data_IF_947268153157
#
_entry.id   IF_947268153157
#
_cell.length_a   1.000
_cell.length_b   1.000
_cell.length_c   1.000
_cell.angle_alpha   90.00
_cell.angle_beta   90.00
_cell.angle_gamma   90.00
#
_symmetry.space_group_name_H-M   'P 1'
#
loop_
_entity.id
_entity.type
_entity.pdbx_description
1 polymer ?
#
# COMPACT_ATOMS: atom_id res chain seq x y z
N UNK A 1 3.26 -7.16 13.10
CA UNK A 1 1.75 -6.42 12.36
C UNK A 1 0.95 -7.00 12.58
N UNK A 2 0.22 -5.96 13.29
CA UNK A 2 -0.90 -6.32 13.53
C UNK A 2 -2.28 -6.35 12.18
N UNK A 3 -2.46 -8.41 12.12
CA UNK A 3 -2.87 -7.66 10.67
C UNK A 3 -3.90 -6.76 10.32
N UNK A 4 -3.84 -5.68 9.89
CA UNK A 4 -5.38 -5.15 8.82
C UNK A 4 -6.52 -5.97 8.79
N UNK A 5 -7.45 -5.53 9.29
CA UNK A 5 -8.75 -6.15 9.09
C UNK A 5 -9.47 -5.09 8.70
N UNK A 6 -11.00 -5.93 7.66
CA UNK A 6 -11.79 -5.05 6.77
C UNK A 6 -13.24 -6.12 7.74
N UNK A 7 -13.86 -5.13 8.28
CA UNK A 7 -15.37 -5.28 9.38
C UNK A 7 -16.13 -4.32 9.18
N UNK A 8 -16.82 -4.34 8.08
CA UNK A 8 -18.14 -3.28 7.77
C UNK A 8 -19.31 -3.31 8.95
N UNK A 9 -18.90 -4.17 9.89
CA UNK A 9 -20.14 -4.10 11.22
C UNK A 9 -19.50 -3.42 12.66
N UNK A 10 -18.22 -3.67 12.79
CA UNK A 10 -17.69 -3.30 13.63
C UNK A 10 -16.92 -2.29 13.35
N UNK A 11 -16.82 -1.54 12.90
CA UNK A 11 -15.83 -0.05 12.01
C UNK A 11 -14.20 -0.06 12.87
N UNK A 12 -13.13 -0.56 13.00
CA UNK A 12 -12.35 -1.01 13.89
C UNK A 12 -11.31 0.22 13.98
N UNK A 13 -11.74 0.67 12.36
CA UNK A 13 -10.64 1.74 12.34
C UNK A 13 -11.29 3.07 12.36
N UNK A 14 -12.45 3.06 13.17
CA UNK A 14 -13.20 4.95 13.42
C UNK A 14 -12.21 5.74 14.01
N UNK A 15 -12.21 6.87 13.44
CA UNK A 15 -11.02 7.29 14.17
C UNK A 15 -11.27 8.39 15.73
N UNK A 16 -12.74 7.74 16.32
CA UNK A 16 -13.19 8.10 18.02
C UNK A 16 -12.63 6.75 18.50
N UNK A 17 -12.77 5.71 17.86
CA UNK A 17 -11.80 4.48 18.62
C UNK A 17 -10.45 4.64 18.71
N UNK A 18 -9.43 5.25 17.82
CA UNK A 18 -8.15 4.43 17.36
C UNK A 18 -7.12 5.42 18.96
N UNK A 19 -6.75 4.55 19.32
CA UNK A 19 -5.43 5.10 20.57
C UNK A 19 -4.61 5.91 19.54
N UNK A 20 -3.92 6.65 20.19
CA UNK A 20 -2.67 7.75 20.20
C UNK A 20 -1.66 7.10 20.14
N UNK A 21 -0.57 6.65 19.14
CA UNK A 21 0.28 6.02 19.90
C UNK A 21 1.47 6.49 20.64
N UNK A 22 2.58 5.88 21.05
CA UNK A 22 3.57 6.46 21.56
C UNK A 22 4.52 7.29 20.64
N UNK A 23 5.12 8.30 21.41
CA UNK A 23 5.98 9.13 20.70
C UNK A 23 6.99 8.25 20.44
N UNK A 24 7.57 8.10 19.48
CA UNK A 24 8.82 7.55 18.38
C UNK A 24 9.64 8.85 18.11
N UNK A 25 10.89 8.90 18.45
CA UNK A 25 12.14 10.08 17.65
C UNK A 25 11.60 9.80 16.19
N UNK A 26 11.63 11.50 15.45
CA UNK A 26 11.65 11.08 14.46
C UNK A 26 12.69 10.47 13.44
N UNK A 27 14.12 10.09 14.00
CA UNK A 27 14.44 8.56 13.08
C UNK A 27 13.81 7.89 12.84
N UNK A 28 13.16 7.15 13.19
CA UNK A 28 12.23 6.08 12.91
C UNK A 28 11.54 6.47 11.77
N UNK A 29 11.22 7.61 11.26
CA UNK A 29 10.73 7.61 10.18
C UNK A 29 11.66 7.86 9.17
N UNK A 30 12.59 8.43 9.49
CA UNK A 30 14.05 8.71 8.18
C UNK A 30 14.60 7.47 7.81
N UNK A 31 14.39 6.31 8.77
CA UNK A 31 14.59 5.13 8.64
C UNK A 31 13.93 4.56 7.22
N UNK A 32 12.79 4.74 7.22
CA UNK A 32 11.98 4.15 6.16
C UNK A 32 12.37 5.03 4.43
N UNK A 33 11.97 3.91 3.58
CA UNK A 33 12.39 4.47 2.23
C UNK A 33 10.75 4.57 1.56
N UNK A 34 10.19 5.88 1.79
CA UNK A 34 9.01 5.83 1.13
C UNK A 34 8.87 6.85 -0.29
N UNK A 35 8.49 6.16 -1.05
CA UNK A 35 8.27 6.44 -2.41
C UNK A 35 7.24 6.76 -3.47
N UNK A 36 6.96 8.15 -4.32
CA UNK A 36 5.88 7.58 -5.10
C UNK A 36 6.17 6.70 -6.39
N UNK A 37 5.62 6.27 -6.64
CA UNK A 37 5.24 5.29 -7.56
C UNK A 37 4.44 5.19 -8.38
N UNK A 38 4.40 4.67 -9.89
CA UNK A 38 2.85 4.67 -10.80
C UNK A 38 2.59 2.98 -10.93
N UNK A 39 1.27 2.75 -10.78
CA UNK A 39 1.29 1.45 -11.19
C UNK A 39 1.10 1.12 -12.60
N UNK A 40 1.62 -0.27 -13.20
CA UNK A 40 1.91 -0.26 -14.54
C UNK A 40 1.37 -1.40 -15.06
N UNK A 41 0.37 -2.81 -13.62
CA UNK A 41 0.10 -3.82 -13.89
C UNK A 41 -0.61 -4.24 -12.88
N UNK A 42 -1.94 -4.78 -12.32
CA UNK A 42 -2.77 -4.92 -12.13
C UNK A 42 -3.40 -6.24 -12.29
N UNK A 43 -3.13 -7.56 -11.40
CA UNK A 43 -3.47 -8.84 -11.98
C UNK A 43 -4.67 -9.26 -10.52
N UNK A 44 -5.88 -10.17 -10.80
CA UNK A 44 -6.30 -10.65 -9.58
C UNK A 44 -5.67 -11.75 -9.02
N UNK A 45 -5.82 -11.30 -7.56
CA UNK A 45 -4.76 -12.61 -6.56
C UNK A 45 -6.29 -13.64 -6.12
N UNK A 46 -6.52 -14.73 -6.65
CA UNK A 46 -7.97 -15.45 -6.10
C UNK A 46 -7.74 -16.92 -4.80
N UNK A 47 -5.90 -16.97 -5.30
CA UNK A 47 -5.54 -17.38 -3.81
C UNK A 47 -5.44 -16.75 -2.65
N UNK A 48 -5.67 -15.63 -2.06
CA UNK A 48 -5.91 -14.85 -1.13
C UNK A 48 -7.54 -15.16 -0.38
N UNK A 49 -7.26 -15.43 0.64
CA UNK A 49 -8.38 -15.53 1.18
C UNK A 49 -9.16 -14.32 1.56
N UNK A 50 -9.07 -13.35 1.29
CA UNK A 50 -9.23 -11.73 1.29
C UNK A 50 -9.10 -11.21 0.20
N UNK A 51 -10.38 -10.87 -0.22
CA UNK A 51 -10.18 -10.12 -1.49
C UNK A 51 -8.59 -9.27 -2.23
N UNK A 52 -7.63 -9.45 -3.26
CA UNK A 52 -6.67 -8.96 -3.06
C UNK A 52 -6.55 -9.10 -4.30
N UNK A 53 -5.29 -7.59 -4.77
CA UNK A 53 -4.80 -7.70 -6.23
C UNK A 53 -3.35 -7.72 -5.87
N UNK A 54 -2.58 -8.45 -7.05
CA UNK A 54 -1.37 -8.33 -7.66
C UNK A 54 -0.88 -7.37 -8.07
N UNK A 55 -0.32 -5.99 -8.01
CA UNK A 55 -0.27 -5.00 -8.11
C UNK A 55 1.13 -4.36 -8.51
N UNK A 56 1.96 -4.18 -9.85
CA UNK A 56 3.18 -4.30 -10.03
C UNK A 56 3.35 -2.66 -10.51
N UNK A 57 4.42 -1.63 -9.76
CA UNK A 57 5.10 -0.19 -9.59
C UNK A 57 5.82 -0.17 -10.00
N UNK A 58 5.88 0.92 -10.62
CA UNK A 58 7.50 1.30 -11.30
C UNK A 58 7.71 2.83 -10.54
N UNK A 59 8.49 2.72 -10.26
CA UNK A 59 9.49 3.68 -8.47
C UNK A 59 10.62 4.34 -9.49
N UNK A 60 10.49 4.31 -10.79
CA UNK A 60 11.67 4.84 -11.27
C UNK A 60 13.02 4.27 -11.51
N UNK A 61 13.61 5.33 -11.94
CA UNK A 61 15.04 3.96 -12.77
C UNK A 61 16.26 3.82 -11.26
N UNK A 62 15.52 4.17 -10.31
CA UNK A 62 16.71 3.71 -9.14
C UNK A 62 16.20 2.56 -8.67
N UNK A 63 15.14 2.53 -7.81
CA UNK A 63 14.30 1.52 -7.46
C UNK A 63 13.73 0.32 -8.37
N UNK A 64 13.39 1.20 -9.74
CA UNK A 64 12.14 0.26 -10.55
C UNK A 64 11.40 -0.33 -10.41
N UNK A 65 10.88 -1.54 -11.23
CA UNK A 65 9.63 -2.21 -10.65
C UNK A 65 9.31 -3.09 -9.51
N UNK A 66 8.39 -2.80 -8.89
CA UNK A 66 8.23 -3.27 -7.76
C UNK A 66 6.73 -4.55 -7.29
N UNK A 67 6.52 -5.88 -7.07
CA UNK A 67 5.21 -6.29 -6.59
C UNK A 67 4.91 -6.18 -5.68
N UNK A 68 3.89 -6.26 -5.08
CA UNK A 68 3.00 -6.04 -3.86
C UNK A 68 1.48 -6.33 -3.55
N UNK A 69 1.33 -7.23 -2.80
CA UNK A 69 -0.23 -7.47 -2.72
C UNK A 69 -0.51 -6.58 -1.73
N UNK A 70 -2.49 -6.22 -2.40
CA UNK A 70 -2.80 -5.19 -2.05
C UNK A 70 -4.37 -5.52 -1.58
N UNK A 71 -4.77 -4.98 -0.86
CA UNK A 71 -6.51 -5.56 -0.05
C UNK A 71 -7.39 -4.01 -0.82
N UNK A 72 -7.03 -3.88 -1.97
CA UNK A 72 -7.84 -2.65 -2.63
C UNK A 72 -8.85 -2.94 -3.97
N UNK A 73 -9.10 -4.35 -3.90
CA UNK A 73 -10.43 -4.55 -4.00
C UNK A 73 -11.37 -4.06 -4.83
N UNK A 74 -12.33 -2.59 -3.71
CA UNK A 74 -12.85 -1.57 -3.92
C UNK A 74 -12.59 -0.56 -4.79
N UNK A 75 -11.00 -0.81 -5.61
CA UNK A 75 -10.90 -0.14 -6.86
C UNK A 75 -11.27 -0.71 -7.87
N UNK A 76 -11.62 -0.28 -9.53
CA UNK A 76 -11.43 -1.21 -10.41
C UNK A 76 -9.81 -1.41 -10.99
N UNK A 77 -9.67 -2.34 -11.56
CA UNK A 77 -8.43 -2.23 -12.35
C UNK A 77 -8.03 -1.55 -13.33
N UNK A 78 -9.07 -1.01 -13.82
CA UNK A 78 -8.67 -0.01 -14.94
C UNK A 78 -8.23 1.26 -14.22
N UNK A 79 -9.15 1.74 -13.17
CA UNK A 79 -8.32 2.83 -12.27
C UNK A 79 -7.35 3.37 -11.68
N UNK A 80 -6.65 1.73 -11.56
CA UNK A 80 -5.39 1.78 -10.95
C UNK A 80 -4.49 1.72 -12.08
N UNK A 81 -4.67 1.52 -12.77
CA UNK A 81 -3.49 1.53 -14.43
C UNK A 81 -2.95 2.92 -14.34
N UNK A 82 -1.75 3.37 -14.44
CA UNK A 82 -1.11 4.90 -14.59
C UNK A 82 -1.69 5.71 -13.44
N UNK A 83 -2.09 5.10 -12.28
CA UNK A 83 -2.28 5.67 -10.88
C UNK A 83 -1.21 6.28 -10.25
N UNK A 84 -1.01 6.84 -10.29
CA UNK A 84 0.07 7.24 -8.99
C UNK A 84 -0.48 6.82 -7.32
N UNK A 85 0.89 6.27 -6.72
CA UNK A 85 0.68 5.56 -5.47
C UNK A 85 1.66 5.96 -4.83
N UNK A 86 1.56 5.90 -3.24
CA UNK A 86 2.37 5.67 -2.20
C UNK A 86 3.26 4.05 -2.05
N UNK A 87 4.23 4.24 -1.82
CA UNK A 87 4.63 2.69 -1.40
C UNK A 87 6.15 2.79 -0.30
N UNK A 88 6.20 2.21 1.14
CA UNK A 88 7.18 2.03 1.54
C UNK A 88 7.91 0.58 1.02
N UNK A 89 9.38 0.61 0.75
CA UNK A 89 10.17 -0.07 -0.31
C UNK A 89 11.13 -0.96 0.31
N UNK A 90 11.51 -0.91 1.61
CA UNK A 90 12.71 -1.06 2.51
C UNK A 90 11.83 -1.91 3.94
N UNK A 91 10.79 -2.41 3.38
CA UNK A 91 10.25 -3.41 4.89
C UNK A 91 10.58 -4.70 4.73
N UNK A 92 11.43 -5.12 3.72
CA UNK A 92 11.51 -6.40 3.46
C UNK A 92 10.75 -7.24 2.28
N UNK A 93 10.98 -8.53 1.72
CA UNK A 93 10.42 -9.53 1.03
C UNK A 93 9.63 -10.21 2.04
N UNK A 94 7.92 -10.17 1.58
CA UNK A 94 7.03 -11.06 1.82
C UNK A 94 6.75 -12.36 0.84
N UNK A 95 7.05 -13.42 1.47
CA UNK A 95 6.37 -14.60 0.74
C UNK A 95 4.86 -14.93 0.95
N UNK A 96 3.91 -14.84 -0.11
CA UNK A 96 2.14 -14.90 0.10
C UNK A 96 2.19 -16.68 -0.56
N UNK A 97 1.43 -17.13 -0.38
CA UNK A 97 0.35 -18.30 -1.29
C UNK A 97 1.19 -18.22 -2.35
N UNK A 98 1.33 -19.39 -3.23
CA UNK A 98 1.77 -20.10 -4.16
C UNK A 98 3.22 -19.19 -4.78
N UNK A 99 3.98 -18.65 -3.73
CA UNK A 99 5.02 -18.17 -4.03
C UNK A 99 5.37 -17.06 -4.48
N UNK A 100 4.25 -16.19 -4.55
CA UNK A 100 3.86 -14.74 -4.93
C UNK A 100 4.52 -13.63 -3.96
N UNK A 101 5.89 -12.97 -4.52
CA UNK A 101 6.50 -12.35 -3.35
C UNK A 101 6.22 -11.27 -3.70
N UNK A 102 5.95 -9.88 -2.28
CA UNK A 102 5.33 -8.80 -2.04
C UNK A 102 6.53 -7.93 -1.95
N UNK A 103 7.33 -7.18 -2.19
CA UNK A 103 8.04 -6.51 -2.53
C UNK A 103 8.13 -5.40 -1.41
N UNK A 104 7.08 -4.31 -1.47
CA UNK A 104 6.26 -3.53 -1.12
C UNK A 104 5.46 -2.97 -0.17
N UNK A 105 4.98 -2.11 0.42
CA UNK A 105 3.82 -2.04 0.99
C UNK A 105 2.92 -1.12 0.03
N UNK A 106 1.85 -0.74 -0.28
CA UNK A 106 1.57 0.22 -0.77
C UNK A 106 0.73 0.73 0.09
N UNK A 107 0.70 2.63 0.72
CA UNK A 107 0.03 2.79 1.67
C UNK A 107 -1.29 3.79 1.06
N UNK A 108 -2.14 3.83 2.01
CA UNK A 108 -3.35 3.87 2.28
C UNK A 108 -4.20 4.78 3.71
N UNK A 109 -4.90 5.72 3.76
CA UNK A 109 -6.19 5.55 4.45
C UNK A 109 -7.33 4.96 4.93
N UNK A 110 -7.38 4.01 5.92
CA UNK A 110 -8.01 3.26 6.43
C UNK A 110 -9.90 4.18 6.56
N UNK A 111 -10.19 3.52 5.78
CA UNK A 111 -12.16 4.05 5.50
C UNK A 111 -12.34 3.34 7.58
N UNK A 112 -13.41 3.59 8.16
CA UNK A 112 -14.09 3.45 9.41
C UNK A 112 -13.98 1.48 9.58
N UNK A 113 -14.55 1.06 8.07
CA UNK A 113 -14.62 -0.67 7.98
C UNK A 113 -13.01 -1.03 7.82
N UNK A 114 -12.03 -0.28 7.39
CA UNK A 114 -11.04 -0.93 7.40
C UNK A 114 -10.69 -0.82 5.91
N UNK A 115 -11.46 -0.72 4.92
CA UNK A 115 -11.49 -0.69 3.10
C UNK A 115 -10.17 0.21 3.18
N UNK A 116 -9.12 0.40 2.05
CA UNK A 116 -8.56 1.59 1.46
C UNK A 116 -8.63 1.81 0.80
N UNK A 117 -8.47 3.64 1.45
CA UNK A 117 -8.08 4.61 0.61
C UNK A 117 -6.74 4.98 0.07
N UNK A 118 -6.35 4.95 -0.67
CA UNK A 118 -4.78 4.94 -1.72
C UNK A 118 -4.46 5.94 -1.39
N UNK A 119 -3.69 6.75 -0.67
CA UNK A 119 -2.76 8.11 -1.11
C UNK A 119 -3.20 8.48 -2.26
N UNK A 120 -3.32 10.04 -2.98
CA UNK A 120 -3.36 10.60 -4.06
C UNK A 120 -2.25 11.42 -3.51
N UNK A 121 -1.81 11.78 -4.61
CA UNK A 121 -0.50 12.48 -5.44
C UNK A 121 -1.04 13.02 -6.21
N UNK A 122 -0.77 14.76 -5.99
CA UNK A 122 -0.65 16.06 -7.58
C UNK A 122 -0.18 15.83 -8.14
N UNK A 123 -0.29 16.27 -9.67
CA UNK A 123 -0.10 15.62 -10.91
C UNK A 123 1.70 16.78 -10.86
N UNK A 124 2.29 15.67 -11.99
CA UNK A 124 3.43 16.26 -12.39
C UNK A 124 4.75 15.23 -11.21
N UNK A 125 4.29 14.58 -10.08
CA UNK A 125 4.96 13.99 -8.82
C UNK A 125 5.86 12.88 -9.98
N UNK A 126 6.91 13.03 -9.79
CA UNK A 126 7.62 11.69 -10.72
C UNK A 126 8.00 10.44 -9.75
N UNK A 127 7.66 9.43 -10.95
CA UNK A 127 8.15 8.02 -10.09
C UNK A 127 9.64 8.14 -9.12
N UNK A 128 9.37 7.65 -8.72
CA UNK A 128 11.04 7.30 -7.30
C UNK A 128 10.56 8.57 -6.57
N UNK A 129 10.22 9.84 -6.88
CA UNK A 129 10.15 11.05 -5.86
C UNK A 129 9.94 10.49 -4.24
N UNK A 130 10.67 10.80 -3.12
CA UNK A 130 10.96 10.32 -1.82
C UNK A 130 9.75 11.14 -1.55
N UNK A 131 8.84 10.58 -0.46
CA UNK A 131 7.61 10.87 0.56
C UNK A 131 8.49 11.60 1.57
N UNK A 132 8.27 12.51 2.66
CA UNK A 132 8.56 13.44 4.01
C UNK A 132 8.22 14.02 4.56
#
# INVERSE_FOLDING_TARGET
>A
MDKHIIDPQGNPYDPTKLPRKEYVGASAYFDLDLRAGIVVDVQRFPEMNKPSYKIQVDFGPIIGKLWSSAQITNYARHDLIGRMVVGAVNLGDKTLPTGFVSQFLVLGALDPDGSVRLLDLPDGVLPGSMVA
#
